data_IF_467555633806
#
_entry.id   IF_467555633806
#
_cell.length_a   1.000
_cell.length_b   1.000
_cell.length_c   1.000
_cell.angle_alpha   90.00
_cell.angle_beta   90.00
_cell.angle_gamma   90.00
#
_symmetry.space_group_name_H-M   'P 1'
#
loop_
_entity.id
_entity.type
_entity.pdbx_description
1 polymer ?
#
# COMPACT_ATOMS: atom_id res chain seq x y z
N UNK A 1 13.35 -42.94 28.65
CA UNK A 1 12.66 -42.60 28.12
C UNK A 1 12.30 -41.41 28.59
N UNK A 2 12.33 -40.58 29.85
CA UNK A 2 11.72 -39.44 29.72
C UNK A 2 12.38 -38.05 29.29
N UNK A 3 13.85 -38.61 29.17
CA UNK A 3 14.67 -37.69 28.58
C UNK A 3 14.49 -37.02 26.99
N UNK A 4 14.30 -38.15 26.54
CA UNK A 4 13.69 -38.18 25.06
C UNK A 4 12.73 -37.73 24.76
N UNK A 5 11.60 -37.69 26.10
CA UNK A 5 10.47 -37.16 25.65
C UNK A 5 10.24 -35.75 25.92
N UNK A 6 10.85 -34.90 27.09
CA UNK A 6 11.48 -33.75 27.48
C UNK A 6 12.32 -33.16 25.84
N UNK A 7 13.11 -33.46 25.38
CA UNK A 7 13.54 -33.50 24.00
C UNK A 7 12.48 -32.56 23.26
N UNK A 8 11.66 -34.14 22.80
CA UNK A 8 10.63 -33.59 21.77
C UNK A 8 9.89 -32.51 22.45
N UNK A 9 9.35 -32.25 23.22
CA UNK A 9 8.69 -31.26 23.97
C UNK A 9 8.81 -29.87 23.76
N UNK A 10 9.93 -29.61 24.23
CA UNK A 10 11.43 -28.89 23.64
C UNK A 10 11.60 -27.99 22.31
N UNK A 11 11.42 -29.32 21.66
CA UNK A 11 11.35 -28.94 19.69
C UNK A 11 10.07 -28.45 19.77
N UNK A 12 9.05 -29.36 20.19
CA UNK A 12 7.97 -28.52 19.71
C UNK A 12 7.44 -27.07 19.82
N UNK A 13 7.85 -26.80 21.42
CA UNK A 13 7.20 -25.15 21.48
C UNK A 13 8.40 -24.42 20.66
N UNK A 14 9.43 -24.78 20.66
CA UNK A 14 10.53 -23.89 19.37
C UNK A 14 9.87 -24.19 18.00
N UNK A 15 9.04 -24.48 17.64
CA UNK A 15 8.44 -24.31 16.51
C UNK A 15 7.15 -23.30 16.28
N UNK A 16 6.40 -23.26 17.28
CA UNK A 16 5.68 -21.99 17.87
C UNK A 16 5.77 -20.84 18.26
N UNK A 17 7.38 -21.11 18.41
CA UNK A 17 7.90 -19.16 18.73
C UNK A 17 8.26 -18.81 17.46
N UNK A 18 8.55 -19.52 16.18
CA UNK A 18 9.00 -18.83 14.81
C UNK A 18 8.21 -17.99 14.23
N UNK A 19 6.36 -18.48 14.49
CA UNK A 19 5.03 -18.59 13.38
C UNK A 19 4.27 -16.81 13.64
N UNK A 20 4.82 -16.15 15.19
CA UNK A 20 4.48 -14.77 15.68
C UNK A 20 4.88 -13.82 14.70
N UNK A 21 5.58 -13.62 13.93
CA UNK A 21 6.12 -12.39 13.28
C UNK A 21 5.39 -12.45 12.11
N UNK A 22 4.00 -12.37 12.31
CA UNK A 22 3.30 -11.93 11.16
C UNK A 22 2.78 -10.21 11.87
N UNK A 23 3.48 -9.87 11.34
CA UNK A 23 3.23 -8.22 11.02
C UNK A 23 1.76 -7.88 10.92
N UNK A 24 1.32 -7.51 11.83
CA UNK A 24 -0.15 -6.67 12.08
C UNK A 24 0.23 -5.29 11.19
N UNK A 25 -0.16 -6.04 9.61
CA UNK A 25 -0.36 -4.72 8.88
C UNK A 25 -1.68 -3.97 9.17
N UNK A 26 -1.90 -3.73 9.99
CA UNK A 26 -3.39 -2.54 10.46
C UNK A 26 -3.76 -2.46 9.01
N UNK A 27 -4.67 -2.84 8.08
CA UNK A 27 -4.86 -2.06 6.95
C UNK A 27 -4.84 -0.32 7.57
N UNK A 28 -4.44 0.06 7.12
CA UNK A 28 -4.48 1.33 7.31
C UNK A 28 -4.08 2.11 5.78
N UNK A 29 -4.42 1.52 4.82
CA UNK A 29 -4.91 1.70 3.58
C UNK A 29 -5.90 1.14 3.16
N UNK A 30 -7.37 0.76 3.75
CA UNK A 30 -8.40 0.59 3.57
C UNK A 30 -9.10 1.88 2.80
N UNK A 31 -9.07 3.18 3.42
CA UNK A 31 -9.25 4.35 3.36
C UNK A 31 -8.68 5.44 3.38
N UNK A 32 -8.04 6.35 1.85
CA UNK A 32 -7.07 7.34 1.90
C UNK A 32 -7.55 8.43 3.17
N UNK A 33 -6.06 8.77 3.58
CA UNK A 33 -6.52 10.18 4.52
C UNK A 33 -6.78 11.40 3.71
N UNK A 34 -6.57 11.45 2.33
CA UNK A 34 -6.68 13.00 1.83
C UNK A 34 -6.50 12.37 -0.09
N UNK A 35 -7.24 13.20 -0.26
CA UNK A 35 -8.16 13.20 -1.92
C UNK A 35 -7.80 14.08 -2.08
N UNK A 36 -6.87 14.30 -3.41
CA UNK A 36 -6.47 15.75 -4.13
C UNK A 36 -7.50 15.42 -5.51
N UNK A 37 -8.02 16.39 -6.45
CA UNK A 37 -8.29 16.80 -7.36
C UNK A 37 -7.25 17.38 -8.06
N UNK A 38 -6.33 17.14 -9.03
CA UNK A 38 -5.88 17.38 -10.40
C UNK A 38 -6.25 17.51 -11.29
N UNK A 39 -6.45 19.20 -11.76
CA UNK A 39 -7.09 19.55 -13.08
C UNK A 39 -5.92 19.73 -14.07
N UNK A 40 -6.47 18.87 -15.47
CA UNK A 40 -5.32 18.30 -16.50
C UNK A 40 -6.07 19.17 -17.80
N UNK A 41 -5.53 20.04 -18.45
CA UNK A 41 -6.02 20.53 -20.39
C UNK A 41 -6.24 19.82 -21.22
N UNK A 42 -4.98 19.24 -20.88
CA UNK A 42 -4.55 18.18 -22.16
C UNK A 42 -5.69 16.61 -22.33
N UNK A 43 -5.27 16.15 -23.57
CA UNK A 43 -6.03 15.16 -23.47
C UNK A 43 -5.03 13.95 -23.03
N UNK A 44 -5.73 12.46 -22.56
CA UNK A 44 -5.43 11.40 -21.97
C UNK A 44 -3.57 10.87 -22.44
N UNK A 45 -3.61 11.37 -23.86
CA UNK A 45 -2.19 10.45 -24.01
C UNK A 45 -1.20 11.60 -24.00
N UNK A 46 -1.54 12.54 -23.87
CA UNK A 46 -0.69 14.33 -23.71
C UNK A 46 0.53 13.85 -22.94
N UNK A 47 1.87 14.46 -23.43
CA UNK A 47 2.64 13.77 -22.26
C UNK A 47 2.42 14.54 -20.69
N UNK A 48 2.41 15.90 -20.93
CA UNK A 48 1.52 16.26 -18.98
C UNK A 48 0.64 15.48 -18.61
N UNK A 49 -0.31 14.88 -19.12
CA UNK A 49 -1.63 13.92 -18.73
C UNK A 49 -0.45 12.52 -18.35
N UNK A 50 0.28 12.15 -18.90
CA UNK A 50 0.66 11.05 -18.95
C UNK A 50 1.59 11.23 -17.21
N UNK A 51 2.45 12.14 -17.54
CA UNK A 51 3.20 12.71 -16.13
C UNK A 51 2.65 12.70 -15.09
N UNK A 52 1.35 13.66 -14.81
CA UNK A 52 0.31 13.63 -13.91
C UNK A 52 -0.09 12.30 -13.65
N UNK A 53 -0.62 11.78 -14.50
CA UNK A 53 -0.70 9.88 -13.90
C UNK A 53 -0.19 9.17 -13.27
N UNK A 54 1.39 9.47 -13.58
CA UNK A 54 2.56 8.71 -13.26
C UNK A 54 3.30 9.66 -11.72
N UNK A 55 2.94 11.22 -11.51
CA UNK A 55 3.01 11.67 -10.30
C UNK A 55 1.73 11.10 -9.38
N UNK A 56 0.63 10.99 -9.43
CA UNK A 56 -0.74 10.39 -8.86
C UNK A 56 -0.71 8.89 -8.37
N UNK A 57 0.30 7.88 -9.15
CA UNK A 57 0.84 6.75 -8.92
C UNK A 57 1.65 6.58 -7.75
N UNK A 58 2.96 7.45 -8.06
CA UNK A 58 4.12 7.26 -7.33
C UNK A 58 3.58 7.94 -5.74
N UNK A 59 2.82 9.19 -5.31
CA UNK A 59 2.18 9.72 -4.50
C UNK A 59 1.07 8.39 -3.77
N UNK A 60 0.05 7.61 -4.37
CA UNK A 60 0.03 6.49 -3.69
C UNK A 60 0.81 5.56 -3.31
N UNK A 61 2.22 5.27 -4.00
CA UNK A 61 2.83 3.90 -3.50
C UNK A 61 3.66 4.05 -2.36
N UNK A 62 4.21 5.49 -2.49
CA UNK A 62 4.99 6.21 -1.22
C UNK A 62 4.15 6.65 0.11
N UNK A 63 3.12 6.97 -0.48
CA UNK A 63 2.20 7.17 1.30
C UNK A 63 1.34 5.99 1.31
N UNK A 64 1.50 4.80 1.12
CA UNK A 64 0.97 3.55 1.21
C UNK A 64 -0.64 4.11 1.13
N UNK A 65 -1.03 4.48 -0.06
CA UNK A 65 -2.55 4.27 -0.15
C UNK A 65 -3.42 5.10 0.30
N UNK A 66 -2.01 6.43 1.72
CA UNK A 66 -2.75 7.87 2.43
C UNK A 66 -3.02 8.66 1.62
N UNK A 67 -2.34 9.04 0.90
CA UNK A 67 -2.68 10.34 -0.37
C UNK A 67 -3.10 9.04 -1.68
N UNK A 68 -4.24 9.90 -2.21
CA UNK A 68 -4.91 9.91 -3.10
C UNK A 68 -4.74 10.60 -3.81
N UNK A 69 -4.43 10.71 -5.54
CA UNK A 69 -4.52 12.34 -6.52
C UNK A 69 -5.24 11.39 -7.70
N UNK A 70 -6.53 11.96 -7.72
CA UNK A 70 -7.45 12.28 -9.00
C UNK A 70 -7.51 12.59 -10.01
N UNK A 71 -6.43 12.29 -11.37
CA UNK A 71 -6.24 13.09 -12.25
C UNK A 71 -7.44 13.54 -13.35
N UNK A 72 -8.01 14.43 -13.18
CA UNK A 72 -8.52 15.09 -14.62
C UNK A 72 -8.57 15.97 -15.48
N UNK A 73 -8.36 15.11 -16.91
CA UNK A 73 -7.95 16.01 -18.00
C UNK A 73 -9.23 16.32 -18.90
N UNK A 74 -8.97 16.52 -20.30
CA UNK A 74 -9.71 17.16 -20.77
C UNK A 74 -10.38 18.45 -20.25
N UNK A 75 -9.69 18.91 -19.36
CA UNK A 75 -10.03 19.96 -18.78
C UNK A 75 -11.78 20.22 -18.01
N UNK A 76 -11.71 18.75 -17.51
CA UNK A 76 -13.03 18.03 -16.96
C UNK A 76 -13.57 19.27 -15.86
N UNK A 77 -12.96 19.62 -15.04
CA UNK A 77 -12.84 20.85 -13.81
C UNK A 77 -12.80 22.18 -13.82
N UNK A 78 -12.98 22.64 -15.37
CA UNK A 78 -12.74 24.07 -16.15
C UNK A 78 -11.06 24.34 -16.22
N UNK A 79 -11.22 25.40 -17.47
CA UNK A 79 -10.29 25.72 -18.22
C UNK A 79 -9.77 27.26 -18.11
#
# INVERSE_FOLDING_TARGET
MKRLLIGLIVALCMVNLFSKGKLENKNQGDNPKLVLRYAENQPYDYPTTKAANKFAELVKERTNGEIVIEVFYDAALGD
#
